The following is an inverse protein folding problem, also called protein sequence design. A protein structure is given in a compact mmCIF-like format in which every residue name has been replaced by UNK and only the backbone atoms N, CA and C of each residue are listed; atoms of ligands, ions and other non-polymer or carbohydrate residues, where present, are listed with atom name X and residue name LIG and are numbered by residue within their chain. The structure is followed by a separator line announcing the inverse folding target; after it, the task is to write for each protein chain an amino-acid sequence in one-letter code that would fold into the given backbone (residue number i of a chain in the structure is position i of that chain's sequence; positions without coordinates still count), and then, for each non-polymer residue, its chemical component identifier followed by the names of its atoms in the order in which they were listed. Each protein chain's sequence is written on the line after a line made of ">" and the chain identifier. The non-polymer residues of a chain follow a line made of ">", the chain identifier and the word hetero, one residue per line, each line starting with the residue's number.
data_IF_931033237945
#
_entry.id   IF_931033237945
#
_cell.length_a   1.000
_cell.length_b   1.000
_cell.length_c   1.000
_cell.angle_alpha   90.00
_cell.angle_beta   90.00
_cell.angle_gamma   90.00
#
_symmetry.space_group_name_H-M   'P 1'
#
loop_
_entity.id
_entity.type
_entity.pdbx_description
1 polymer ?
#
# COMPACT_ATOMS: atom_id res chain seq x y z
N UNK A 1 -18.63 -15.91 -8.94
CA UNK A 1 -17.14 -15.92 -8.76
C UNK A 1 -17.02 -15.36 -7.49
N UNK A 2 -16.23 -15.63 -6.56
CA UNK A 2 -15.85 -15.27 -5.26
C UNK A 2 -14.62 -13.95 -5.47
N UNK A 3 -14.67 -13.06 -6.33
CA UNK A 3 -14.22 -11.76 -6.74
C UNK A 3 -14.57 -10.80 -5.59
N UNK A 4 -13.89 -9.85 -4.94
CA UNK A 4 -14.39 -8.60 -4.80
C UNK A 4 -13.61 -7.84 -5.20
N UNK A 5 -14.41 -6.60 -5.43
CA UNK A 5 -14.01 -4.93 -6.10
C UNK A 5 -13.87 -4.22 -5.03
N UNK A 6 -12.53 -3.64 -4.69
CA UNK A 6 -12.13 -2.24 -4.15
C UNK A 6 -11.97 -1.49 -5.69
N UNK A 7 -12.69 -0.49 -4.53
CA UNK A 7 -12.18 1.20 -5.63
C UNK A 7 -10.85 1.99 -5.47
N UNK A 8 -10.10 2.28 -6.14
CA UNK A 8 -9.12 3.21 -6.15
C UNK A 8 -9.40 4.47 -6.02
N UNK A 9 -9.25 5.64 -5.18
CA UNK A 9 -9.56 6.76 -4.69
C UNK A 9 -8.86 7.68 -4.20
N UNK A 10 -8.98 8.90 -4.37
CA UNK A 10 -8.26 10.25 -3.56
C UNK A 10 -9.14 11.53 -2.75
N UNK A 11 -8.95 11.63 -2.03
CA UNK A 11 -9.64 12.92 -0.74
C UNK A 11 -8.37 14.07 -1.06
N UNK A 12 -7.14 13.60 -0.88
CA UNK A 12 -6.68 15.15 -0.77
C UNK A 12 -6.44 15.99 -1.42
N UNK A 13 -7.15 15.93 -2.74
CA UNK A 13 -7.13 16.92 -4.04
C UNK A 13 -8.25 17.25 -4.44
N UNK A 14 -8.44 18.25 -4.86
CA UNK A 14 -9.49 18.50 -6.18
C UNK A 14 -9.80 18.94 -7.38
N UNK A 15 -9.65 19.17 -8.05
CA UNK A 15 -9.91 19.09 -9.40
C UNK A 15 -10.06 20.59 -9.64
N UNK A 16 -9.32 21.34 -9.95
CA UNK A 16 -9.54 22.75 -9.64
C UNK A 16 -10.42 23.13 -11.46
N UNK A 17 -10.44 22.32 -12.21
CA UNK A 17 -11.16 22.51 -13.28
C UNK A 17 -12.82 22.26 -12.87
N UNK A 18 -13.54 21.47 -12.14
CA UNK A 18 -14.64 20.39 -12.13
C UNK A 18 -15.31 21.88 -11.78
N UNK A 19 -16.87 21.82 -12.13
CA UNK A 19 -17.44 22.90 -11.68
C UNK A 19 -17.30 23.10 -10.09
N UNK A 20 -17.78 21.97 -9.05
CA UNK A 20 -18.17 21.67 -8.13
C UNK A 20 -17.03 22.22 -7.12
N UNK A 21 -15.67 22.25 -7.64
CA UNK A 21 -14.69 23.39 -7.36
C UNK A 21 -14.52 24.38 -6.84
N UNK A 22 -15.37 25.22 -8.44
CA UNK A 22 -15.47 26.34 -8.18
C UNK A 22 -16.75 27.12 -7.35
N UNK A 23 -17.67 26.06 -6.91
CA UNK A 23 -18.29 26.59 -6.08
C UNK A 23 -18.63 25.92 -4.82
N UNK A 24 -18.09 25.44 -4.35
CA UNK A 24 -17.97 24.81 -2.98
C UNK A 24 -16.57 24.27 -2.56
N UNK A 25 -15.62 23.12 -3.64
CA UNK A 25 -14.20 22.62 -2.86
C UNK A 25 -13.06 23.81 -2.67
N UNK A 26 -13.21 25.21 -3.47
CA UNK A 26 -12.41 25.77 -3.31
C UNK A 26 -12.38 26.48 -1.37
N UNK A 27 -13.88 26.55 -1.12
CA UNK A 27 -13.40 27.19 0.35
C UNK A 27 -12.81 26.29 0.97
N UNK A 28 -12.05 25.25 0.89
CA UNK A 28 -11.42 24.21 1.96
C UNK A 28 -10.13 24.00 1.40
N UNK A 29 -9.72 24.95 0.31
CA UNK A 29 -8.00 24.33 0.27
C UNK A 29 -7.42 25.23 0.43
N UNK A 30 -5.91 24.33 1.14
CA UNK A 30 -5.13 24.69 1.61
C UNK A 30 -4.20 25.79 0.78
N UNK A 31 -3.98 27.05 2.22
CA UNK A 31 -3.32 28.08 1.60
C UNK A 31 -1.83 27.69 2.60
N UNK A 32 -1.24 28.84 1.66
CA UNK A 32 0.43 29.70 2.30
C UNK A 32 0.08 30.60 3.44
N UNK A 33 0.95 31.42 4.10
CA UNK A 33 0.83 32.34 4.68
C UNK A 33 0.42 33.40 4.47
N UNK A 34 0.48 33.32 2.34
CA UNK A 34 0.19 34.81 1.96
C UNK A 34 -1.53 34.51 1.24
N UNK A 35 -2.25 33.33 1.66
CA UNK A 35 -3.27 33.07 1.31
C UNK A 35 -3.05 32.17 -0.14
N UNK A 36 -1.96 31.86 -0.72
CA UNK A 36 -1.80 31.71 -1.76
C UNK A 36 -1.93 30.00 -1.74
N UNK A 37 -3.23 29.33 -2.50
CA UNK A 37 -3.17 27.74 -2.63
C UNK A 37 -2.34 27.11 -3.07
N UNK A 38 -1.92 26.35 -1.59
CA UNK A 38 -1.37 24.96 -2.43
C UNK A 38 -1.98 24.37 -3.57
N UNK A 39 -1.25 23.82 -4.70
CA UNK A 39 -1.17 23.18 -6.26
C UNK A 39 -0.31 21.91 -6.29
N UNK A 40 -1.07 20.58 -6.69
CA UNK A 40 -0.61 19.82 -7.25
C UNK A 40 -0.64 19.28 -8.47
N UNK A 41 0.12 18.91 -9.04
CA UNK A 41 -0.23 18.88 -10.73
C UNK A 41 -0.98 17.39 -10.93
N UNK A 42 -1.55 17.16 -11.59
CA UNK A 42 -2.36 16.17 -11.88
C UNK A 42 -1.67 15.27 -12.61
N UNK A 43 -1.77 13.77 -12.56
CA UNK A 43 -1.43 12.68 -13.27
C UNK A 43 -1.23 12.21 -14.55
N UNK A 44 0.17 12.45 -15.11
CA UNK A 44 0.99 12.00 -15.94
C UNK A 44 0.84 10.26 -16.17
N UNK A 45 0.22 10.39 -17.48
CA UNK A 45 0.35 8.80 -17.32
C UNK A 45 0.85 8.28 -19.16
N UNK A 46 1.37 9.47 -19.00
CA UNK A 46 2.53 10.23 -20.76
C UNK A 46 2.01 9.35 -22.00
N UNK A 47 0.33 9.72 -22.27
CA UNK A 47 -0.28 10.21 -23.46
C UNK A 47 0.45 11.47 -23.78
N UNK A 48 0.85 11.58 -25.26
CA UNK A 48 1.01 12.93 -26.06
C UNK A 48 0.37 13.96 -25.56
N UNK A 49 -0.60 13.76 -25.22
CA UNK A 49 -1.48 14.62 -24.44
C UNK A 49 -1.13 15.84 -23.04
N UNK A 50 -0.55 14.49 -22.15
CA UNK A 50 0.21 14.83 -21.02
C UNK A 50 1.27 15.43 -21.25
N UNK A 51 1.95 14.52 -22.12
CA UNK A 51 3.59 15.14 -21.88
C UNK A 51 3.47 16.64 -22.43
N UNK A 52 2.72 16.87 -23.58
CA UNK A 52 2.55 18.13 -24.09
C UNK A 52 1.91 19.55 -22.88
N UNK A 53 1.42 18.55 -21.75
CA UNK A 53 0.61 19.47 -20.51
C UNK A 53 -0.59 20.03 -20.70
N UNK A 54 -0.83 19.67 -21.76
CA UNK A 54 -2.67 20.04 -22.39
C UNK A 54 -3.83 19.69 -21.71
N UNK A 55 -3.20 18.26 -20.72
CA UNK A 55 -4.78 17.78 -20.19
C UNK A 55 -4.34 17.05 -18.55
N UNK A 56 -3.43 17.99 -18.45
CA UNK A 56 -2.99 17.58 -16.85
C UNK A 56 -3.43 18.54 -15.89
N UNK A 57 -4.80 18.03 -15.29
CA UNK A 57 -5.54 19.02 -14.74
C UNK A 57 -4.52 19.60 -13.45
N UNK A 58 -4.64 20.25 -12.82
CA UNK A 58 -4.64 21.39 -11.53
C UNK A 58 -5.20 21.00 -10.41
N UNK A 59 -4.65 20.53 -9.20
CA UNK A 59 -5.36 20.25 -8.01
C UNK A 59 -5.42 21.22 -7.08
N UNK A 60 -5.88 21.64 -6.16
CA UNK A 60 -5.93 21.96 -4.82
C UNK A 60 -5.43 20.78 -3.78
N UNK A 61 -4.90 21.43 -3.09
CA UNK A 61 -4.32 20.46 -1.65
C UNK A 61 -5.57 20.59 -0.71
N UNK A 62 -6.24 19.74 -0.11
CA UNK A 62 -7.91 20.19 0.63
C UNK A 62 -7.47 19.88 1.79
N UNK A 63 -7.40 20.57 2.85
CA UNK A 63 -7.26 20.94 4.39
C UNK A 63 -8.25 19.58 4.97
N UNK A 64 -7.51 18.54 5.83
CA UNK A 64 -8.23 17.27 6.43
C UNK A 64 -8.68 17.89 7.94
N UNK A 65 -7.52 19.14 8.50
CA UNK A 65 -8.35 19.47 9.90
C UNK A 65 -9.66 20.17 9.99
N UNK A 66 -9.64 20.71 8.69
CA UNK A 66 -11.43 21.07 8.24
C UNK A 66 -12.51 20.74 8.70
N UNK A 67 -13.28 20.39 9.90
CA UNK A 67 -14.52 19.74 9.84
C UNK A 67 -15.42 19.81 9.01
N UNK A 68 -15.70 20.83 8.04
CA UNK A 68 -16.28 21.26 6.34
C UNK A 68 -15.71 20.74 5.56
N UNK A 69 -14.36 20.37 5.60
CA UNK A 69 -13.92 19.57 4.62
C UNK A 69 -14.41 18.12 4.60
N UNK A 70 -14.17 17.67 6.02
CA UNK A 70 -14.21 16.19 6.30
C UNK A 70 -15.72 15.64 5.96
N UNK A 71 -16.89 16.54 6.42
CA UNK A 71 -18.08 16.58 5.90
C UNK A 71 -18.40 16.05 4.78
N UNK A 72 -17.98 17.21 3.85
CA UNK A 72 -17.92 17.71 2.13
C UNK A 72 -17.26 15.94 1.95
N UNK A 73 -15.97 15.35 2.25
CA UNK A 73 -14.99 14.48 1.56
C UNK A 73 -15.86 13.10 1.85
N UNK A 74 -16.82 13.31 3.13
CA UNK A 74 -17.25 11.60 3.49
C UNK A 74 -18.90 11.77 2.91
N UNK A 75 -19.27 12.97 2.13
CA UNK A 75 -20.15 12.65 0.96
C UNK A 75 -19.81 12.34 0.14
N UNK A 76 -18.55 12.60 -0.42
CA UNK A 76 -18.32 11.96 -2.03
C UNK A 76 -17.88 10.40 -1.83
N UNK A 77 -17.00 10.04 -0.74
CA UNK A 77 -16.41 8.94 -0.28
C UNK A 77 -18.07 7.68 -0.08
N UNK A 78 -19.38 8.39 0.33
CA UNK A 78 -20.55 7.85 0.64
C UNK A 78 -21.00 7.37 -1.04
N UNK A 79 -20.67 8.22 -2.23
CA UNK A 79 -20.99 8.09 -3.24
C UNK A 79 -19.96 6.17 -4.05
N UNK A 80 -19.20 6.28 -3.38
CA UNK A 80 -18.04 5.09 -3.38
C UNK A 80 -18.31 3.88 -3.15
N UNK A 81 -19.58 4.05 -1.38
CA UNK A 81 -20.30 3.10 -1.18
C UNK A 81 -21.82 2.92 -1.55
N UNK A 82 -22.03 3.44 -2.20
CA UNK A 82 -23.21 3.25 -2.88
C UNK A 82 -23.04 2.66 -4.66
N UNK A 83 -22.01 2.63 -4.65
CA UNK A 83 -21.37 1.35 -6.07
C UNK A 83 -21.34 -0.11 -5.80
N UNK A 84 -21.73 -0.20 -4.10
CA UNK A 84 -21.13 -1.79 -3.93
C UNK A 84 -20.33 -2.70 -3.66
N UNK A 85 -19.25 -1.26 -3.60
CA UNK A 85 -17.68 -2.04 -3.29
C UNK A 85 -17.58 -2.71 -2.14
N UNK A 86 -16.44 -3.76 -2.37
CA UNK A 86 -16.25 -4.80 -0.84
C UNK A 86 -15.01 -3.89 -0.32
N UNK A 87 -14.37 -2.48 -0.62
CA UNK A 87 -13.21 -2.20 -0.47
C UNK A 87 -13.23 -0.82 -0.95
N UNK A 88 -12.10 0.11 -0.15
CA UNK A 88 -11.19 1.37 -0.94
C UNK A 88 -10.22 1.29 -0.53
N UNK A 89 -9.15 1.27 -1.81
CA UNK A 89 -7.56 1.92 -1.11
C UNK A 89 -7.66 3.92 -1.65
N UNK A 90 -7.27 3.89 -0.76
CA UNK A 90 -6.90 5.30 -0.67
C UNK A 90 -5.71 5.21 -1.07
N UNK A 91 -5.46 5.86 -1.96
CA UNK A 91 -3.98 6.39 -2.81
C UNK A 91 -3.58 7.54 -2.09
N UNK A 92 -2.33 7.90 -2.39
CA UNK A 92 -1.49 9.12 -1.31
C UNK A 92 -2.20 9.69 -0.09
N UNK A 93 -2.77 8.40 0.37
CA UNK A 93 -2.87 9.13 2.00
C UNK A 93 -2.04 8.87 2.57
N UNK A 94 -0.96 8.56 2.57
CA UNK A 94 0.65 8.83 3.56
C UNK A 94 1.26 10.25 3.37
N UNK A 95 0.55 11.37 2.76
CA UNK A 95 0.74 12.56 2.31
C UNK A 95 -0.01 14.13 1.99
N UNK A 96 -0.12 15.23 2.17
CA UNK A 96 -0.97 15.99 1.63
C UNK A 96 -0.23 17.05 0.61
N UNK A 97 0.85 16.23 -0.05
CA UNK A 97 1.86 17.32 -0.60
C UNK A 97 2.73 18.04 -0.15
N UNK A 98 2.91 19.52 -0.80
CA UNK A 98 3.85 19.91 -0.01
C UNK A 98 3.74 20.54 1.25
N UNK A 99 2.04 20.28 2.03
CA UNK A 99 1.53 20.91 2.86
C UNK A 99 1.39 20.47 4.36
N UNK A 100 2.12 21.10 5.23
CA UNK A 100 2.39 20.81 6.53
C UNK A 100 1.18 21.61 7.34
N UNK A 101 0.95 22.75 7.10
CA UNK A 101 0.73 23.86 8.05
C UNK A 101 -0.39 24.31 6.66
N UNK A 102 -1.95 25.09 6.95
CA UNK A 102 -2.54 25.64 6.41
C UNK A 102 -3.01 26.92 7.31
N UNK A 103 -2.93 27.86 6.38
CA UNK A 103 -3.36 29.37 6.70
C UNK A 103 -4.51 29.68 6.95
N UNK A 104 -5.38 29.18 6.06
CA UNK A 104 -6.65 30.00 5.27
C UNK A 104 -7.40 30.24 6.55
N UNK A 105 -8.16 31.09 6.65
CA UNK A 105 -9.01 31.54 7.57
C UNK A 105 -10.73 30.83 7.45
N UNK A 106 -11.35 30.32 8.45
CA UNK A 106 -12.40 30.33 8.28
C UNK A 106 -12.96 28.60 8.69
N UNK A 107 -11.59 27.83 8.02
CA UNK A 107 -11.52 26.66 8.58
C UNK A 107 -12.13 25.63 9.59
N UNK A 108 -12.55 26.52 10.76
CA UNK A 108 -13.43 25.55 11.98
C UNK A 108 -11.83 25.72 12.85
N UNK A 109 -10.85 26.60 12.81
CA UNK A 109 -9.80 26.38 13.80
C UNK A 109 -8.92 27.58 13.40
N UNK A 110 -8.50 28.16 14.19
CA UNK A 110 -7.70 29.46 14.55
C UNK A 110 -5.96 28.84 13.58
N UNK A 111 -6.12 29.54 12.46
CA UNK A 111 -4.64 29.43 11.92
C UNK A 111 -3.45 29.51 12.36
N UNK A 112 -2.15 28.86 12.20
CA UNK A 112 -2.16 27.84 11.14
C UNK A 112 -2.55 26.64 11.57
N UNK A 113 -3.57 25.91 10.74
CA UNK A 113 -3.66 24.34 11.28
C UNK A 113 -2.53 23.69 10.66
N UNK A 114 -2.48 22.00 12.14
CA UNK A 114 -1.37 21.68 11.09
C UNK A 114 -2.36 20.51 10.55
N UNK A 115 -2.23 19.79 9.28
CA UNK A 115 -3.21 19.14 8.56
C UNK A 115 -3.30 17.83 8.89
N UNK A 116 -2.00 17.40 9.31
CA UNK A 116 -1.61 15.84 9.34
C UNK A 116 -3.28 15.65 10.89
N UNK A 117 -3.06 16.39 11.27
CA UNK A 117 -3.93 16.30 12.67
C UNK A 117 -5.34 15.45 12.47
N UNK A 118 -5.97 16.19 10.99
CA UNK A 118 -7.19 15.48 10.49
C UNK A 118 -7.52 14.42 9.74
N UNK A 119 -6.09 13.77 9.88
CA UNK A 119 -5.92 12.21 9.15
C UNK A 119 -6.47 11.40 9.67
N UNK A 120 -6.43 10.65 11.25
CA UNK A 120 -7.52 10.57 12.05
C UNK A 120 -8.56 10.54 12.22
N UNK A 121 -9.29 11.51 12.36
CA UNK A 121 -10.77 12.58 12.45
C UNK A 121 -11.21 11.88 11.04
N UNK A 122 -10.65 12.03 9.99
CA UNK A 122 -11.14 11.65 9.36
C UNK A 122 -11.16 10.16 8.22
N UNK A 123 -10.19 9.80 8.72
CA UNK A 123 -10.12 7.71 9.02
C UNK A 123 -11.75 7.47 9.62
N UNK A 124 -11.57 8.15 10.81
CA UNK A 124 -12.77 7.66 11.92
C UNK A 124 -14.35 8.02 11.23
N UNK A 125 -14.22 8.92 10.51
CA UNK A 125 -15.23 9.66 10.28
C UNK A 125 -16.13 8.45 8.55
N UNK A 126 -14.70 8.30 7.87
CA UNK A 126 -15.33 7.45 6.81
C UNK A 126 -15.24 6.35 7.04
N UNK A 127 -14.79 5.86 8.29
CA UNK A 127 -14.81 4.56 8.57
C UNK A 127 -16.75 4.21 8.90
N UNK A 128 -16.96 4.97 10.22
CA UNK A 128 -18.40 5.18 10.08
C UNK A 128 -19.13 5.17 9.45
N UNK A 129 -19.29 6.00 8.47
CA UNK A 129 -20.09 5.74 6.82
C UNK A 129 -20.03 4.52 6.44
N UNK A 130 -18.83 3.83 6.30
CA UNK A 130 -18.78 2.69 5.32
C UNK A 130 -19.47 1.69 7.00
N UNK A 131 -19.32 1.73 8.04
CA UNK A 131 -20.26 0.70 8.77
C UNK A 131 -21.60 0.56 9.17
N UNK A 132 -21.90 1.41 8.43
CA UNK A 132 -23.23 1.37 8.46
C UNK A 132 -23.99 1.60 7.33
N UNK A 133 -22.61 0.36 5.94
CA UNK A 133 -23.55 -0.35 4.78
C UNK A 133 -22.91 -1.44 4.99
N UNK A 134 -21.80 -1.77 5.38
CA UNK A 134 -20.69 -2.78 5.32
C UNK A 134 -19.56 -3.02 6.33
N UNK A 135 -19.93 -3.83 7.60
CA UNK A 135 -19.09 -3.61 8.76
C UNK A 135 -17.63 -4.49 8.00
N UNK A 136 -18.03 -5.10 7.07
CA UNK A 136 -16.39 -6.05 6.59
C UNK A 136 -15.50 -5.18 5.42
N UNK A 137 -16.34 -3.46 5.05
CA UNK A 137 -15.35 -2.79 3.92
C UNK A 137 -14.44 -2.70 4.50
N UNK A 138 -13.31 -3.48 3.30
CA UNK A 138 -12.14 -3.04 3.46
C UNK A 138 -11.22 -1.22 3.37
N UNK A 139 -10.45 -1.32 4.37
CA UNK A 139 -10.49 0.34 4.34
C UNK A 139 -8.48 -0.23 4.05
N UNK A 140 -8.21 0.43 2.57
CA UNK A 140 -6.33 0.26 2.59
C UNK A 140 -5.85 1.50 2.35
N UNK A 141 -4.79 1.93 2.48
CA UNK A 141 -3.76 3.19 2.10
C UNK A 141 -2.75 3.18 1.77
N UNK A 142 -2.30 3.37 0.52
CA UNK A 142 -0.81 3.92 0.70
C UNK A 142 0.25 4.48 1.17
N UNK A 143 0.73 3.37 1.27
CA UNK A 143 2.27 3.74 2.05
C UNK A 143 2.23 4.66 3.36
N UNK A 144 1.05 4.21 4.07
CA UNK A 144 0.62 5.58 5.42
C UNK A 144 1.49 5.24 6.62
N UNK A 145 1.85 5.70 7.49
CA UNK A 145 2.32 5.78 8.58
C UNK A 145 1.85 4.93 9.87
N UNK A 146 2.46 4.27 10.59
CA UNK A 146 1.64 3.00 11.41
C UNK A 146 0.27 3.02 12.28
N UNK A 147 0.43 4.73 12.26
CA UNK A 147 -0.42 5.26 13.40
C UNK A 147 -2.13 5.41 12.47
N UNK A 148 -1.99 5.30 11.19
CA UNK A 148 -3.09 5.48 10.54
C UNK A 148 -3.56 3.67 9.97
N UNK A 149 -2.91 2.95 10.55
CA UNK A 149 -3.42 1.31 9.96
C UNK A 149 -4.21 1.19 11.17
N UNK A 150 -4.76 2.12 11.85
CA UNK A 150 -6.12 1.90 13.35
C UNK A 150 -7.86 1.92 12.10
N UNK A 151 -7.52 2.82 11.30
CA UNK A 151 -8.27 3.60 10.29
C UNK A 151 -8.31 2.82 8.73
N UNK A 152 -7.08 2.76 8.72
CA UNK A 152 -6.66 1.94 6.98
C UNK A 152 -5.85 0.21 7.60
N UNK A 153 -6.53 -0.83 7.86
CA UNK A 153 -5.70 -1.86 8.66
C UNK A 153 -4.98 -2.29 6.82
N UNK A 154 -5.14 -2.35 5.54
CA UNK A 154 -4.10 -3.01 5.08
C UNK A 154 -3.13 -1.79 4.24
N UNK A 155 -1.72 -1.49 3.99
CA UNK A 155 -1.15 -0.54 3.58
C UNK A 155 -0.67 -1.36 2.08
N UNK A 156 -0.64 -0.35 1.00
CA UNK A 156 0.03 -0.91 -0.12
C UNK A 156 0.65 -0.06 -0.32
N UNK A 157 1.85 -0.62 -1.36
CA UNK A 157 3.54 0.26 -1.22
C UNK A 157 4.28 -0.31 -2.25
N UNK A 158 5.08 0.17 -2.74
CA UNK A 158 5.96 -0.46 -3.56
C UNK A 158 7.42 -0.55 -2.58
N UNK A 159 8.54 -1.43 -3.38
CA UNK A 159 9.26 -2.15 -2.75
C UNK A 159 10.61 -2.06 -3.94
N UNK A 160 12.01 -2.20 -3.50
CA UNK A 160 13.16 -2.45 -4.12
C UNK A 160 13.87 -3.47 -3.58
N UNK A 161 15.24 -3.95 -3.92
CA UNK A 161 16.01 -5.32 -3.80
C UNK A 161 16.65 -4.61 -2.49
N UNK A 162 16.66 -3.16 -1.86
CA UNK A 162 17.48 -2.34 -1.09
C UNK A 162 16.60 -2.24 0.12
N UNK A 163 15.07 -2.40 -0.18
CA UNK A 163 13.81 -2.44 0.72
C UNK A 163 14.13 -2.89 2.39
N UNK A 164 13.94 -2.40 3.09
CA UNK A 164 13.60 -3.35 4.58
C UNK A 164 12.50 -3.15 5.10
N UNK A 165 11.87 -4.21 5.79
CA UNK A 165 10.83 -4.61 6.12
C UNK A 165 10.17 -4.23 7.60
N UNK A 166 10.37 -2.67 7.53
CA UNK A 166 10.65 -1.85 8.72
C UNK A 166 8.74 -2.36 9.68
N UNK A 167 7.30 -2.40 9.08
CA UNK A 167 6.76 -2.46 9.39
C UNK A 167 6.12 -4.38 10.07
N UNK A 168 7.34 -4.89 9.62
CA UNK A 168 7.27 -6.49 10.14
C UNK A 168 7.78 -5.93 11.67
N UNK A 169 8.72 -5.32 11.58
CA UNK A 169 9.12 -5.19 13.50
C UNK A 169 7.88 -4.88 14.11
N UNK A 170 7.10 -4.17 13.67
CA UNK A 170 6.17 -3.49 14.79
C UNK A 170 5.20 -4.26 15.25
N UNK A 171 4.68 -5.24 13.25
CA UNK A 171 3.67 -5.99 13.34
C UNK A 171 3.66 -6.94 12.63
N UNK A 172 4.55 -8.15 12.42
CA UNK A 172 4.46 -9.40 12.07
C UNK A 172 3.55 -9.71 10.84
N UNK A 173 2.21 -9.57 11.97
CA UNK A 173 1.00 -9.78 10.94
C UNK A 173 -0.07 -8.96 9.99
N UNK A 174 0.50 -7.96 10.16
CA UNK A 174 0.09 -6.76 9.18
C UNK A 174 -0.50 -6.71 7.79
N UNK A 175 -1.27 -6.94 7.24
CA UNK A 175 -2.01 -7.08 6.00
C UNK A 175 -1.42 -5.65 5.51
N UNK A 176 0.24 -6.20 4.59
CA UNK A 176 0.96 -5.35 3.66
C UNK A 176 1.07 -5.95 2.29
N UNK A 177 0.62 -5.06 1.14
CA UNK A 177 0.59 -5.54 -0.10
C UNK A 177 1.39 -4.66 -0.79
N UNK A 178 2.68 -5.30 -1.74
CA UNK A 178 3.38 -5.14 -2.73
C UNK A 178 3.02 -4.99 -4.10
N UNK A 179 3.25 -3.84 -5.04
CA UNK A 179 2.93 -4.07 -6.46
C UNK A 179 3.91 -4.90 -6.96
N UNK A 180 3.75 -6.01 -7.96
CA UNK A 180 4.71 -6.18 -8.83
C UNK A 180 4.17 -5.92 -10.48
N UNK A 181 5.21 -5.27 -11.46
CA UNK A 181 4.64 -4.23 -12.45
C UNK A 181 5.64 -4.78 -13.60
N UNK A 182 6.81 -5.60 -13.43
CA UNK A 182 7.38 -6.34 -14.07
C UNK A 182 7.45 -7.20 -15.42
N UNK A 183 7.33 -7.65 -16.23
CA UNK A 183 7.53 -8.63 -16.75
C UNK A 183 7.88 -10.09 -16.74
N UNK A 184 9.31 -9.88 -16.17
CA UNK A 184 9.87 -10.99 -15.57
C UNK A 184 10.05 -10.33 -14.09
N UNK A 185 9.43 -10.15 -12.74
CA UNK A 185 9.14 -9.79 -11.80
C UNK A 185 9.70 -10.66 -10.37
N UNK A 186 10.50 -11.63 -10.65
CA UNK A 186 11.02 -12.50 -9.83
C UNK A 186 11.55 -12.47 -8.41
N UNK A 187 12.39 -11.26 -8.95
CA UNK A 187 13.39 -10.59 -7.91
C UNK A 187 11.88 -10.08 -6.60
N UNK A 188 11.17 -9.09 -7.27
CA UNK A 188 10.33 -8.27 -6.50
C UNK A 188 8.93 -9.61 -5.73
N UNK A 189 8.53 -10.60 -6.56
CA UNK A 189 7.89 -11.82 -5.65
C UNK A 189 9.11 -12.62 -4.79
N UNK A 190 10.20 -12.66 -4.82
CA UNK A 190 11.16 -13.28 -3.46
C UNK A 190 11.27 -12.61 -2.78
N UNK A 191 10.91 -11.27 -2.65
CA UNK A 191 10.98 -9.98 -1.65
C UNK A 191 9.52 -10.37 -0.95
N UNK A 192 8.58 -10.52 -1.32
CA UNK A 192 7.20 -10.59 -1.29
C UNK A 192 7.12 -11.76 -0.41
N UNK A 193 7.54 -12.92 -0.71
CA UNK A 193 7.68 -14.35 -0.19
C UNK A 193 8.36 -14.47 1.38
N UNK A 194 9.52 -13.40 1.35
CA UNK A 194 10.58 -13.28 2.08
C UNK A 194 9.72 -12.67 3.39
N UNK A 195 9.18 -11.87 3.46
CA UNK A 195 8.58 -10.39 4.00
C UNK A 195 7.31 -10.74 4.48
N UNK A 196 6.91 -11.77 3.89
CA UNK A 196 5.40 -11.92 3.99
C UNK A 196 4.27 -11.04 3.76
N UNK A 197 4.24 -10.43 2.21
CA UNK A 197 3.81 -9.76 1.74
C UNK A 197 2.47 -10.46 0.84
N UNK A 198 0.98 -9.56 0.85
CA UNK A 198 0.18 -9.51 -0.11
C UNK A 198 0.87 -9.41 -1.38
N UNK A 199 0.38 -10.08 -2.66
CA UNK A 199 0.97 -9.81 -3.92
C UNK A 199 -0.39 -8.48 -4.59
N UNK A 200 -0.09 -7.56 -5.04
CA UNK A 200 -0.49 -6.88 -5.96
C UNK A 200 0.05 -6.70 -7.43
N UNK A 201 -0.90 -7.68 -8.15
CA UNK A 201 -0.46 -7.93 -9.95
C UNK A 201 -1.02 -6.26 -10.47
N UNK A 202 0.40 -5.78 -11.07
CA UNK A 202 -0.15 -4.35 -11.38
C UNK A 202 0.51 -4.63 -12.91
N UNK A 203 0.47 -5.02 -13.79
CA UNK A 203 1.20 -4.88 -15.24
C UNK A 203 1.15 -3.55 -15.73
N UNK A 204 2.34 -2.96 -16.07
CA UNK A 204 3.04 -1.81 -16.10
C UNK A 204 2.64 -0.70 -15.52
N UNK A 205 2.14 -0.89 -14.23
CA UNK A 205 1.85 0.34 -12.85
C UNK A 205 0.52 0.54 -13.67
N UNK A 206 -0.56 -0.44 -13.67
CA UNK A 206 -1.96 -0.68 -13.83
C UNK A 206 -2.15 -0.06 -15.56
N UNK A 207 -1.23 -0.12 -16.14
CA UNK A 207 -1.31 0.22 -17.70
C UNK A 207 -1.41 -0.95 -18.55
N UNK A 208 -1.53 -2.45 -18.11
CA UNK A 208 -1.94 -3.50 -19.12
C UNK A 208 -2.62 -4.87 -18.39
N UNK A 209 -3.19 -5.43 -19.05
CA UNK A 209 -3.53 -6.56 -18.92
C UNK A 209 -2.95 -7.87 -18.01
N UNK A 210 -3.76 -8.68 -16.99
CA UNK A 210 -2.90 -9.97 -16.81
C UNK A 210 -2.06 -10.85 -17.56
N UNK A 211 -2.62 -10.53 -19.12
CA UNK A 211 -2.14 -10.92 -19.73
C UNK A 211 -0.34 -10.88 -20.44
N UNK A 212 0.01 -9.83 -19.58
CA UNK A 212 0.74 -8.79 -20.78
C UNK A 212 2.27 -9.23 -19.82
N UNK A 213 2.25 -9.87 -18.83
CA UNK A 213 2.98 -10.31 -17.64
C UNK A 213 3.41 -11.68 -17.59
N UNK A 214 3.14 -12.94 -18.64
CA UNK A 214 2.64 -14.18 -18.07
C UNK A 214 4.05 -14.10 -17.15
N UNK A 215 5.14 -14.44 -17.71
CA UNK A 215 6.05 -14.74 -15.93
C UNK A 215 6.22 -14.85 -14.62
N UNK A 216 5.87 -13.23 -14.49
CA UNK A 216 5.22 -12.36 -13.77
C UNK A 216 4.14 -13.20 -13.00
N UNK A 217 3.05 -13.38 -13.77
CA UNK A 217 1.98 -14.26 -13.07
C UNK A 217 2.14 -15.92 -12.78
N UNK A 218 2.57 -16.35 -13.83
CA UNK A 218 3.35 -17.90 -13.54
C UNK A 218 3.81 -18.13 -12.01
N UNK A 219 5.03 -17.14 -11.77
CA UNK A 219 5.73 -17.52 -10.86
C UNK A 219 5.18 -17.08 -9.23
N UNK A 220 4.30 -16.05 -9.45
CA UNK A 220 3.64 -15.55 -8.06
C UNK A 220 2.44 -16.56 -7.93
N UNK A 221 1.72 -16.99 -9.07
CA UNK A 221 0.93 -18.54 -8.88
C UNK A 221 1.70 -19.89 -8.18
N UNK A 222 2.98 -20.22 -8.52
CA UNK A 222 3.83 -20.80 -7.73
C UNK A 222 3.97 -20.56 -6.30
N UNK A 223 4.49 -19.21 -5.75
CA UNK A 223 4.64 -18.72 -4.96
C UNK A 223 3.24 -18.87 -3.51
N UNK A 224 2.16 -18.53 -4.16
CA UNK A 224 0.54 -18.94 -4.04
C UNK A 224 0.41 -20.31 -3.10
N UNK A 225 0.80 -21.41 -4.36
CA UNK A 225 0.28 -22.49 -4.14
C UNK A 225 1.55 -22.96 -3.13
N UNK A 226 2.84 -22.55 -2.80
CA UNK A 226 3.74 -23.19 -1.77
C UNK A 226 2.63 -22.45 -0.24
N UNK A 227 2.89 -20.94 -0.07
CA UNK A 227 2.07 -20.51 0.98
C UNK A 227 0.87 -21.14 1.49
N UNK A 228 0.12 -21.43 0.07
CA UNK A 228 -1.29 -22.26 0.68
C UNK A 228 -0.79 -23.68 0.99
N UNK A 229 0.25 -24.37 0.43
CA UNK A 229 0.39 -25.69 1.02
C UNK A 229 1.22 -25.71 2.44
N UNK A 230 2.12 -24.59 2.72
CA UNK A 230 2.97 -24.37 3.71
C UNK A 230 2.16 -23.21 4.78
N UNK A 231 0.96 -23.27 4.54
CA UNK A 231 0.66 -22.03 5.40
C UNK A 231 0.78 -21.70 6.43
N UNK A 232 0.78 -22.49 7.65
CA UNK A 232 1.15 -22.67 9.15
C UNK A 232 2.83 -22.41 9.43
N UNK A 233 3.02 -22.64 8.09
CA UNK A 233 5.07 -22.11 8.68
C UNK A 233 5.63 -20.67 7.73
N UNK A 234 4.70 -20.43 6.54
CA UNK A 234 4.71 -19.08 5.97
C UNK A 234 3.70 -18.04 5.69
N UNK A 235 2.61 -18.38 6.68
CA UNK A 235 1.08 -17.12 6.43
C UNK A 235 0.75 -17.34 7.50
N UNK A 236 0.82 -18.02 8.23
CA UNK A 236 0.21 -17.62 10.12
C UNK A 236 1.11 -17.70 11.24
N UNK A 237 2.40 -18.12 10.89
CA UNK A 237 3.77 -17.94 11.70
C UNK A 237 3.89 -16.71 11.86
N UNK A 238 4.81 -16.52 12.76
CA UNK A 238 5.75 -15.20 13.35
C UNK A 238 6.63 -15.24 11.80
N UNK A 239 6.59 -13.64 11.04
CA UNK A 239 8.18 -13.41 10.68
C UNK A 239 9.01 -12.51 11.99
N UNK A 240 10.05 -13.18 11.41
CA UNK A 240 11.44 -12.71 12.72
C UNK A 240 12.63 -12.31 12.13
N UNK A 241 12.34 -12.43 11.12
CA UNK A 241 13.41 -11.50 9.63
C UNK A 241 15.02 -12.54 9.85
N UNK A 242 16.02 -12.38 10.26
CA UNK A 242 16.91 -12.95 10.48
C UNK A 242 16.76 -14.09 11.76
N UNK A 243 16.39 -13.44 12.62
CA UNK A 243 16.77 -14.35 14.20
C UNK A 243 16.18 -15.78 14.05
N UNK A 244 16.90 -16.43 14.88
CA UNK A 244 16.64 -17.62 15.08
C UNK A 244 16.96 -18.88 14.34
N UNK A 245 17.75 -18.45 12.70
CA UNK A 245 18.80 -18.88 12.23
C UNK A 245 20.16 -18.41 11.78
N UNK A 246 20.99 -19.26 11.26
CA UNK A 246 22.25 -17.96 10.23
C UNK A 246 22.37 -18.92 8.76
N UNK A 247 21.99 -18.13 8.25
CA UNK A 247 22.53 -18.66 6.21
C UNK A 247 23.68 -18.21 5.80
N UNK A 248 23.97 -18.69 5.21
CA UNK A 248 25.38 -18.21 4.31
C UNK A 248 25.11 -18.98 2.55
N UNK A 249 25.81 -19.03 1.49
CA UNK A 249 25.77 -18.83 0.13
C UNK A 249 26.79 -18.31 -0.37
N UNK A 250 27.08 -19.01 -1.67
CA UNK A 250 28.19 -18.72 -2.64
C UNK A 250 27.44 -17.99 -3.13
N UNK A 251 26.85 -16.91 -3.73
CA UNK A 251 26.03 -15.76 -3.89
C UNK A 251 25.49 -15.32 -3.66
N UNK A 252 24.86 -14.08 -4.20
CA UNK A 252 24.10 -13.06 -3.54
C UNK A 252 22.24 -13.75 -3.17
N UNK A 253 22.27 -13.01 -1.94
CA UNK A 253 20.66 -14.26 -1.48
C UNK A 253 20.28 -13.40 -0.52
N UNK A 254 18.82 -13.08 -0.05
CA UNK A 254 18.54 -12.84 1.48
C UNK A 254 17.32 -14.02 2.07
N UNK A 255 17.49 -14.29 3.29
CA UNK A 255 16.33 -15.03 4.00
C UNK A 255 15.52 -14.51 5.18
N UNK A 256 14.46 -15.19 5.15
CA UNK A 256 14.16 -14.78 6.60
C UNK A 256 13.54 -16.05 7.54
N UNK A 257 12.96 -15.73 8.77
CA UNK A 257 12.73 -16.91 9.31
C UNK A 257 11.66 -16.69 10.13
N UNK A 258 11.12 -17.53 10.25
CA UNK A 258 9.25 -17.50 10.47
C UNK A 258 8.79 -18.52 11.48
N UNK A 259 8.69 -18.44 12.53
CA UNK A 259 8.31 -19.07 13.62
C UNK A 259 6.89 -19.50 13.91
N UNK A 260 6.42 -21.04 13.53
CA UNK A 260 4.89 -21.23 13.99
C UNK A 260 4.57 -21.11 15.35
N UNK A 261 3.24 -21.35 15.62
CA UNK A 261 3.43 -21.35 17.43
C UNK A 261 3.60 -22.15 17.81
N UNK A 262 3.74 -23.50 17.72
CA UNK A 262 4.40 -24.13 18.58
C UNK A 262 6.16 -24.57 17.82
N UNK A 263 6.65 -23.38 18.09
CA UNK A 263 7.69 -23.28 17.90
C UNK A 263 8.83 -23.65 16.93
N UNK A 264 8.29 -24.58 16.08
CA UNK A 264 8.91 -25.34 14.95
C UNK A 264 9.38 -24.22 13.66
N UNK A 265 10.52 -23.97 13.09
CA UNK A 265 11.30 -22.80 12.43
C UNK A 265 10.94 -23.27 10.66
N UNK A 266 10.60 -22.50 9.75
CA UNK A 266 10.81 -22.21 8.78
C UNK A 266 11.98 -20.94 8.20
N UNK A 267 12.65 -21.27 7.49
CA UNK A 267 13.72 -20.71 6.56
C UNK A 267 13.35 -20.36 5.33
N UNK A 268 13.02 -19.16 4.89
CA UNK A 268 13.12 -18.80 3.66
C UNK A 268 14.00 -18.25 2.95
N UNK A 269 15.07 -18.58 1.76
CA UNK A 269 15.97 -17.92 1.26
C UNK A 269 16.08 -18.17 0.02
N UNK A 270 15.95 -17.04 -0.27
CA UNK A 270 15.87 -16.13 -1.90
C UNK A 270 17.16 -15.87 -2.65
N UNK A 271 17.56 -16.35 -3.59
CA UNK A 271 18.56 -16.03 -4.84
C UNK A 271 18.40 -14.87 -5.26
N UNK A 272 19.32 -13.73 -5.01
CA UNK A 272 18.84 -12.67 -5.51
C UNK A 272 19.38 -12.30 -6.88
N UNK A 273 20.12 -13.79 -7.39
CA UNK A 273 21.14 -13.51 -9.10
C UNK A 273 19.80 -13.99 -9.54
N UNK A 274 19.94 -13.61 -11.28
CA UNK A 274 19.33 -14.28 -12.30
C UNK A 274 20.07 -15.62 -13.15
N UNK A 275 21.19 -15.25 -13.02
CA UNK A 275 22.18 -16.08 -14.03
C UNK A 275 22.55 -17.59 -13.17
N UNK A 276 22.94 -17.23 -11.96
CA UNK A 276 22.93 -18.67 -11.70
C UNK A 276 22.33 -19.06 -10.18
N UNK A 277 22.10 -20.53 -10.41
CA UNK A 277 21.77 -21.27 -8.64
C UNK A 277 23.17 -21.24 -7.87
N UNK A 278 22.53 -21.07 -6.49
CA UNK A 278 23.50 -20.51 -5.51
C UNK A 278 22.76 -22.21 -4.66
N UNK A 279 24.17 -22.45 -3.52
CA UNK A 279 24.46 -23.38 -2.82
C UNK A 279 24.33 -22.70 -0.98
N UNK A 280 22.82 -22.44 -0.60
CA UNK A 280 23.04 -21.73 0.66
C UNK A 280 23.30 -23.15 1.92
N UNK A 281 23.90 -22.80 2.99
CA UNK A 281 23.69 -23.06 4.38
C UNK A 281 23.04 -22.82 5.08
N UNK A 282 21.83 -23.70 5.98
CA UNK A 282 21.43 -23.02 6.73
C UNK A 282 21.69 -24.29 7.89
N UNK A 283 22.14 -23.23 8.87
CA UNK A 283 22.60 -23.63 10.33
C UNK A 283 21.04 -23.18 11.09
N UNK A 284 20.20 -24.32 11.96
CA UNK A 284 19.19 -23.82 12.96
C UNK A 284 19.25 -24.68 14.33
N UNK A 285 19.38 -23.70 15.70
CA UNK A 285 19.61 -24.63 16.71
C UNK A 285 18.48 -25.74 17.08
N UNK A 286 19.05 -26.74 17.23
CA UNK A 286 18.44 -27.61 17.89
C UNK A 286 17.63 -28.36 16.35
N UNK A 287 18.04 -28.35 15.46
CA UNK A 287 17.29 -28.65 13.84
C UNK A 287 16.35 -30.34 14.29
N UNK A 288 15.36 -30.67 13.77
CA UNK A 288 14.21 -31.40 13.76
C UNK A 288 15.00 -31.97 12.30
N UNK A 289 14.20 -32.61 11.87
CA UNK A 289 14.09 -33.25 10.35
C UNK A 289 13.55 -32.03 9.32
N UNK A 290 14.71 -31.84 8.53
CA UNK A 290 14.75 -30.72 7.69
C UNK A 290 13.90 -31.12 6.61
N UNK A 291 13.06 -30.13 5.89
CA UNK A 291 12.09 -30.40 4.67
C UNK A 291 12.37 -29.55 3.59
N UNK A 292 12.57 -29.67 2.71
CA UNK A 292 13.21 -28.37 1.19
C UNK A 292 11.91 -28.49 0.16
N UNK A 293 11.52 -27.17 0.39
CA UNK A 293 10.36 -26.78 -0.84
C UNK A 293 10.55 -25.85 -1.96
N UNK A 294 9.90 -25.62 -2.86
CA UNK A 294 10.43 -25.26 -3.86
C UNK A 294 9.30 -24.29 -4.44
N UNK A 295 8.94 -23.05 -5.15
CA UNK A 295 7.95 -23.04 -6.29
C UNK A 295 8.50 -23.62 -7.37
N UNK A 296 9.61 -23.41 -7.85
CA UNK A 296 10.12 -23.99 -8.78
C UNK A 296 9.52 -25.67 -9.29
#
# INVERSE_FOLDING_TARGET
>A
MGVKIILFGKLNWADMSMPWYKSEFYKYASTDPFGIPYEQGGYSYYTPTQLAGINNHRRAVMDFLSPGYRDLATREFQKLLALGASGWLFDENCHHGPVKYNFAPDHGYTPPGFIYAGDLPMGEQLRAAADRVDREFLFAGEGHQDWLKQAYPLSYFRIDNSSTPVDRYIDPQAPLMVAVTGFDDREMLNLILLDRYLISYEPYNFKGHLTDFPMTLAYGKKIDALRRRFRAWLWDAEFRDTVGAQVSADGAYRYSVFVTRDGKRAVVVANQGREKSITAKVELPNPGKLVVATPE
#
